data_IF_069714675035
#
_entry.id   IF_069714675035
#
_cell.length_a   1.000
_cell.length_b   1.000
_cell.length_c   1.000
_cell.angle_alpha   90.00
_cell.angle_beta   90.00
_cell.angle_gamma   90.00
#
_symmetry.space_group_name_H-M   'P 1'
#
loop_
_entity.id
_entity.type
_entity.pdbx_description
1 polymer ?
#
# COMPACT_ATOMS: atom_id res chain seq x y z
N UNK A 1 6.71 2.23 20.21
CA UNK A 1 6.95 1.18 19.57
C UNK A 1 8.02 1.24 18.38
N UNK A 2 9.51 0.80 18.11
CA UNK A 2 9.62 0.81 17.30
C UNK A 2 9.25 -0.23 16.25
N UNK A 3 8.25 -0.45 15.81
CA UNK A 3 7.91 -1.85 14.83
C UNK A 3 8.18 -1.43 13.42
N UNK A 4 9.16 -2.51 12.66
CA UNK A 4 10.31 -2.47 11.46
C UNK A 4 9.02 -2.49 10.38
N UNK A 5 9.95 -2.19 9.04
CA UNK A 5 9.42 -2.74 7.49
C UNK A 5 8.80 -4.13 7.73
N UNK A 6 9.67 -5.22 8.41
CA UNK A 6 9.11 -6.57 8.19
C UNK A 6 8.16 -7.10 9.44
N UNK A 7 7.74 -6.12 10.34
CA UNK A 7 6.50 -6.42 11.25
C UNK A 7 5.52 -6.42 10.57
N UNK A 8 5.83 -4.85 9.98
CA UNK A 8 4.59 -4.13 9.17
C UNK A 8 4.01 -4.94 7.90
N UNK A 9 5.51 -5.71 6.90
CA UNK A 9 4.67 -6.46 5.86
C UNK A 9 4.35 -8.03 6.40
N UNK A 10 5.07 -8.45 7.63
CA UNK A 10 3.90 -9.46 8.11
C UNK A 10 2.58 -9.52 8.30
N UNK A 11 2.06 -8.25 9.09
CA UNK A 11 0.96 -7.81 9.62
C UNK A 11 0.07 -7.69 8.28
N UNK A 12 0.82 -7.18 7.21
CA UNK A 12 0.03 -6.99 6.36
C UNK A 12 -0.42 -8.74 5.50
N UNK A 13 0.62 -9.11 5.51
CA UNK A 13 0.13 -10.65 4.58
C UNK A 13 -1.08 -11.21 5.59
N UNK A 14 -1.13 -11.11 6.68
CA UNK A 14 -2.42 -12.05 7.21
C UNK A 14 -3.39 -11.08 7.23
N UNK A 15 -3.58 -9.70 7.31
CA UNK A 15 -4.62 -9.01 6.92
C UNK A 15 -5.90 -9.40 5.78
N UNK A 16 -7.14 -9.52 6.72
CA UNK A 16 -8.03 -9.84 5.52
C UNK A 16 -8.82 -8.18 5.01
N UNK A 17 -8.41 -7.31 6.15
CA UNK A 17 -9.14 -5.99 5.47
C UNK A 17 -7.96 -4.54 5.96
N UNK A 18 -7.92 -3.73 5.23
CA UNK A 18 -6.91 -2.44 5.43
C UNK A 18 -7.25 -2.14 6.92
N UNK A 19 -6.40 -2.13 7.60
CA UNK A 19 -6.43 -0.83 9.15
C UNK A 19 -6.63 0.19 9.12
N UNK A 20 -7.68 0.75 9.76
CA UNK A 20 -8.20 1.61 9.63
C UNK A 20 -7.32 3.06 9.83
N UNK A 21 -7.09 4.05 9.17
CA UNK A 21 -6.19 5.14 8.83
C UNK A 21 -5.77 5.27 9.75
N UNK A 22 -6.74 5.83 11.22
CA UNK A 22 -6.32 6.29 12.89
C UNK A 22 -5.43 5.85 13.29
N UNK A 23 -5.72 4.44 13.45
CA UNK A 23 -4.62 3.60 13.85
C UNK A 23 -3.36 3.76 13.11
N UNK A 24 -3.41 2.93 12.01
CA UNK A 24 -2.04 3.09 10.90
C UNK A 24 -0.81 3.99 10.82
N UNK A 25 -1.39 5.66 11.46
CA UNK A 25 -0.77 7.18 11.30
C UNK A 25 0.07 7.03 12.66
N UNK A 26 -0.35 6.24 13.96
CA UNK A 26 0.33 6.13 14.88
C UNK A 26 1.93 4.76 14.71
N UNK A 27 1.74 4.43 13.74
CA UNK A 27 3.12 3.45 13.66
C UNK A 27 4.52 3.97 12.05
N UNK A 28 5.37 3.95 12.42
CA UNK A 28 6.62 4.61 11.67
C UNK A 28 5.97 4.45 10.09
N UNK A 29 6.95 5.30 9.34
CA UNK A 29 6.81 5.20 8.02
C UNK A 29 7.36 3.98 7.66
N UNK A 30 8.35 3.07 7.79
CA UNK A 30 8.68 2.07 7.37
C UNK A 30 7.60 0.74 7.82
N UNK A 31 6.88 0.70 8.94
CA UNK A 31 6.14 -0.14 8.99
C UNK A 31 4.93 -0.02 8.22
N UNK A 32 4.52 1.30 7.95
CA UNK A 32 3.13 1.19 7.28
C UNK A 32 3.56 0.64 5.65
N UNK A 33 4.95 1.57 5.53
CA UNK A 33 5.22 1.24 3.89
C UNK A 33 5.24 -0.64 3.62
N UNK A 34 5.54 -1.73 4.87
CA UNK A 34 5.33 -2.99 4.98
C UNK A 34 4.61 -3.38 5.17
N UNK A 35 3.25 -3.00 5.37
CA UNK A 35 2.08 -3.63 5.79
C UNK A 35 1.23 -2.86 4.50
N UNK A 36 1.67 -1.91 3.69
CA UNK A 36 1.10 -1.93 1.76
C UNK A 36 1.24 -3.03 1.47
N UNK A 37 2.89 -3.13 1.36
CA UNK A 37 3.53 -4.05 0.57
C UNK A 37 2.82 -5.86 0.57
N UNK A 38 2.39 -6.12 2.06
CA UNK A 38 2.27 -7.32 2.26
C UNK A 38 0.84 -7.37 1.90
N UNK A 39 -0.29 -6.60 2.05
CA UNK A 39 -1.60 -6.81 2.05
C UNK A 39 -2.07 -6.75 0.38
N UNK A 40 -1.12 -5.76 -0.14
CA UNK A 40 -1.30 -6.06 -1.91
C UNK A 40 -0.99 -7.06 -1.90
N UNK A 41 0.34 -7.93 -1.67
CA UNK A 41 0.78 -8.97 -2.42
C UNK A 41 0.19 -9.92 -1.80
N UNK A 42 -0.30 -10.14 -0.41
CA UNK A 42 -2.23 -10.53 0.22
C UNK A 42 -3.13 -10.98 -0.87
N UNK A 43 -3.71 -9.36 -1.30
CA UNK A 43 -4.57 -9.63 -1.87
C UNK A 43 -4.63 -9.70 -3.41
N UNK A 44 -3.20 -9.55 -4.28
CA UNK A 44 -3.33 -10.40 -5.81
C UNK A 44 -2.97 -11.80 -5.22
N UNK A 45 -2.91 -12.58 -4.58
CA UNK A 45 -3.20 -14.02 -4.28
C UNK A 45 -4.07 -14.61 -4.01
N UNK A 46 -5.00 -13.92 -3.39
CA UNK A 46 -6.64 -13.96 -3.05
C UNK A 46 -7.15 -13.71 -3.90
N UNK A 47 -6.78 -13.05 -5.24
CA UNK A 47 -8.15 -12.56 -6.34
C UNK A 47 -7.26 -13.12 -7.80
N UNK A 48 -5.96 -13.53 -7.64
CA UNK A 48 -5.53 -13.16 -8.77
C UNK A 48 -5.29 -12.15 -10.02
N UNK A 49 -5.48 -10.62 -9.17
CA UNK A 49 -5.74 -9.87 -9.97
C UNK A 49 -4.83 -9.16 -9.24
N UNK A 50 -4.08 -8.44 -10.37
CA UNK A 50 -2.60 -7.43 -9.84
C UNK A 50 -2.56 -6.24 -10.12
N UNK A 51 -3.76 -5.94 -11.30
CA UNK A 51 -4.31 -4.32 -11.26
C UNK A 51 -4.75 -3.98 -9.96
N UNK A 52 -6.04 -4.82 -9.03
CA UNK A 52 -6.79 -4.47 -8.59
C UNK A 52 -5.85 -4.10 -6.96
N UNK A 53 -4.97 -5.59 -7.40
CA UNK A 53 -4.23 -5.15 -5.70
C UNK A 53 -3.39 -3.90 -5.91
N UNK A 54 -2.57 -3.64 -6.76
CA UNK A 54 -2.08 -2.34 -7.14
C UNK A 54 -2.44 -0.88 -6.95
N UNK A 55 -3.83 -1.34 -7.64
CA UNK A 55 -4.77 0.20 -7.33
C UNK A 55 -5.09 0.28 -5.70
N UNK A 56 -5.67 -0.84 -4.95
CA UNK A 56 -5.77 -0.61 -3.87
C UNK A 56 -4.66 -0.59 -2.54
N UNK A 57 -3.56 -0.72 -3.42
CA UNK A 57 -1.93 -0.45 -2.58
C UNK A 57 -1.69 0.82 -2.77
N UNK A 58 -2.21 1.80 -3.83
CA UNK A 58 -2.00 3.53 -4.51
C UNK A 58 -3.09 4.22 -2.87
N UNK A 59 -3.88 3.30 -3.00
CA UNK A 59 -5.27 4.22 -2.70
C UNK A 59 -4.50 3.85 -0.72
N UNK A 60 -4.21 2.80 -0.30
CA UNK A 60 -3.89 3.19 1.47
C UNK A 60 -2.18 3.42 1.12
N UNK A 61 -1.42 3.43 0.50
CA UNK A 61 -0.38 4.74 0.41
C UNK A 61 -1.08 6.01 1.20
N UNK A 62 -2.01 6.90 0.09
CA UNK A 62 -2.88 7.77 0.38
C UNK A 62 -2.70 8.20 1.92
N UNK A 63 -4.32 7.57 1.83
CA UNK A 63 -4.61 7.20 3.49
C UNK A 63 -3.60 7.22 4.42
N UNK A 64 -2.61 6.26 4.38
CA UNK A 64 -1.35 6.28 5.25
C UNK A 64 -0.56 7.26 5.05
N UNK A 65 -0.53 7.75 4.65
CA UNK A 65 0.63 9.64 4.88
C UNK A 65 1.40 8.90 4.08
N UNK A 66 1.67 7.67 2.87
CA UNK A 66 3.05 7.59 2.30
C UNK A 66 3.01 8.68 1.21
N UNK A 67 4.17 9.29 0.52
CA UNK A 67 4.86 9.67 -0.20
C UNK A 67 4.50 8.93 -1.48
N UNK A 68 4.35 8.88 -2.73
CA UNK A 68 3.89 7.77 -3.87
C UNK A 68 5.27 7.36 -4.06
N UNK A 69 6.60 7.86 -4.11
CA UNK A 69 8.05 7.95 -4.31
C UNK A 69 8.59 6.59 -2.96
N UNK A 70 8.35 6.77 -1.94
CA UNK A 70 8.71 5.93 -1.02
C UNK A 70 7.97 3.70 -1.12
N UNK A 71 7.01 3.86 -2.43
CA UNK A 71 7.20 2.37 -2.60
C UNK A 71 7.39 2.96 -4.01
N UNK A 72 8.29 3.16 -4.73
CA UNK A 72 8.32 2.83 -6.15
C UNK A 72 9.43 1.91 -6.54
N UNK A 73 10.25 1.17 -5.81
CA UNK A 73 10.71 -0.19 -5.24
C UNK A 73 9.72 -1.29 -5.12
N UNK A 74 8.73 -1.10 -4.57
CA UNK A 74 7.97 -2.66 -4.64
C UNK A 74 6.58 -2.48 -5.83
N UNK A 75 6.12 -1.19 -6.23
CA UNK A 75 5.51 -1.13 -7.11
C UNK A 75 5.85 -0.84 -8.36
N UNK A 76 6.36 -1.07 -9.25
CA UNK A 76 7.27 -0.87 -10.62
C UNK A 76 6.02 -1.35 -11.60
N UNK A 77 6.27 -0.71 -12.45
CA UNK A 77 5.82 -1.62 -14.05
C UNK A 77 6.77 -2.11 -14.65
N UNK A 78 6.38 -2.94 -15.65
CA UNK A 78 7.04 -4.11 -16.05
C UNK A 78 8.90 -3.78 -16.57
N UNK A 79 8.93 -2.55 -17.14
CA UNK A 79 9.75 -1.72 -17.10
C UNK A 79 10.83 -1.83 -16.17
N UNK A 80 10.56 -1.37 -14.87
CA UNK A 80 11.21 -1.02 -13.73
C UNK A 80 11.48 -0.02 -13.41
N UNK A 81 11.12 1.01 -14.16
CA UNK A 81 11.96 2.82 -14.24
C UNK A 81 10.65 3.58 -14.01
N UNK A 82 9.47 3.01 -13.47
CA UNK A 82 8.43 3.88 -13.65
C UNK A 82 7.12 3.01 -11.97
N UNK A 83 6.68 4.05 -11.31
CA UNK A 83 6.01 3.62 -10.52
C UNK A 83 4.35 2.71 -11.48
N UNK A 84 3.57 1.63 -11.26
CA UNK A 84 3.00 1.36 -11.65
C UNK A 84 1.45 2.13 -12.16
N UNK A 85 1.00 1.99 -13.51
CA UNK A 85 -0.03 2.38 -13.74
C UNK A 85 -1.21 2.63 -12.54
N UNK A 86 -1.59 1.65 -11.89
CA UNK A 86 -2.78 1.05 -11.51
C UNK A 86 -2.30 1.60 -9.96
N UNK A 87 -1.53 1.49 -9.30
CA UNK A 87 -1.09 2.09 -8.12
C UNK A 87 -0.80 3.45 -8.33
N UNK A 88 -0.61 4.40 -9.50
CA UNK A 88 -0.85 5.54 -9.12
C UNK A 88 -2.32 6.26 -9.63
N UNK A 89 -3.26 5.73 -10.33
CA UNK A 89 -4.30 5.80 -10.43
C UNK A 89 -5.27 5.72 -8.97
N UNK A 90 -4.73 4.63 -8.50
CA UNK A 90 -4.95 4.39 -6.88
C UNK A 90 -4.89 5.44 -6.00
N UNK A 91 -3.42 6.09 -5.89
CA UNK A 91 -3.21 6.94 -5.11
C UNK A 91 -4.21 8.41 -5.37
N UNK A 92 -4.23 8.68 -6.78
CA UNK A 92 -4.74 9.93 -7.39
C UNK A 92 -6.25 10.07 -7.10
N UNK A 93 -6.85 8.64 -7.10
CA UNK A 93 -8.06 8.32 -6.62
C UNK A 93 -9.04 8.62 -5.18
N UNK A 94 -8.16 8.27 -4.08
CA UNK A 94 -8.20 8.52 -2.81
C UNK A 94 -7.89 10.21 -2.76
N UNK A 95 -6.97 10.25 -3.60
CA UNK A 95 -6.39 12.12 -3.13
C UNK A 95 -7.69 12.62 -3.43
N UNK A 96 -8.46 13.00 -4.34
CA UNK A 96 -9.36 13.25 -5.24
C UNK A 96 -10.39 13.26 -4.71
N UNK A 97 -11.08 12.10 -4.04
CA UNK A 97 -12.40 12.12 -2.90
C UNK A 97 -11.38 11.68 -1.94
N UNK A 98 -11.58 12.80 -0.98
CA UNK A 98 -11.14 12.35 0.34
C UNK A 98 -12.44 11.67 0.89
N UNK A 99 -12.45 10.22 1.83
CA UNK A 99 -13.52 9.78 2.17
C UNK A 99 -14.59 10.61 3.01
N UNK A 100 -15.67 10.77 2.94
CA UNK A 100 -16.87 11.82 3.02
C UNK A 100 -16.99 11.31 4.68
#
# INVERSE_FOLDING_TARGET
>A
MNKSFSDGLMAGLVAHEPVITKTMLSYSIDYRKGFVCGFSYALEKLCSDSTMAQYQAGQLAYFYQLEQELLSDFFTDFSGNHLSDDFTKGYNSARLSPAS
#
